data_IF_966511622256
#
_entry.id   IF_966511622256
#
_cell.length_a   1.000
_cell.length_b   1.000
_cell.length_c   1.000
_cell.angle_alpha   90.00
_cell.angle_beta   90.00
_cell.angle_gamma   90.00
#
_symmetry.space_group_name_H-M   'P 1'
#
loop_
_entity.id
_entity.type
_entity.pdbx_description
1 polymer ?
#
# COMPACT_ATOMS: atom_id res chain seq x y z
N UNK A 1 9.77 9.07 9.39
CA UNK A 1 8.48 8.79 8.75
C UNK A 1 7.69 9.90 7.69
N UNK A 2 7.47 8.69 6.29
CA UNK A 2 6.97 10.06 5.26
C UNK A 2 5.78 10.29 5.42
N UNK A 3 5.24 11.49 4.85
CA UNK A 3 3.31 11.74 5.41
C UNK A 3 3.31 12.17 3.59
N UNK A 4 3.95 12.03 2.24
CA UNK A 4 3.80 12.37 0.88
C UNK A 4 4.74 11.46 0.44
N UNK A 5 4.36 11.03 -1.04
CA UNK A 5 5.08 10.67 -1.82
C UNK A 5 4.77 10.79 -3.51
N UNK A 6 5.39 10.37 -4.17
CA UNK A 6 4.98 10.55 -6.17
C UNK A 6 5.07 9.27 -6.18
N UNK A 7 4.04 9.35 -7.30
CA UNK A 7 4.16 7.86 -8.18
C UNK A 7 3.36 8.57 -10.04
N UNK A 8 4.72 8.82 -10.75
CA UNK A 8 4.82 8.89 -12.10
C UNK A 8 5.07 8.39 -12.92
N UNK A 9 5.51 7.44 -12.61
CA UNK A 9 6.64 6.37 -13.33
C UNK A 9 5.10 5.19 -14.17
N UNK A 10 5.07 5.10 -15.50
CA UNK A 10 4.27 3.98 -16.14
C UNK A 10 4.18 2.76 -15.69
N UNK A 11 3.52 2.04 -15.64
CA UNK A 11 3.32 0.36 -15.65
C UNK A 11 4.28 -0.25 -16.34
N UNK A 12 4.77 0.03 -17.24
CA UNK A 12 5.26 -0.90 -18.06
C UNK A 12 6.94 -0.83 -17.41
N UNK A 13 7.53 0.51 -16.99
CA UNK A 13 8.41 0.16 -16.04
C UNK A 13 8.61 0.18 -15.02
N UNK A 14 7.35 0.03 -13.60
CA UNK A 14 7.83 -0.39 -12.38
C UNK A 14 7.18 -2.69 -12.91
N UNK A 15 6.80 -2.83 -13.70
CA UNK A 15 6.20 -4.08 -14.01
C UNK A 15 8.13 -4.70 -14.32
N UNK A 16 8.36 -3.95 -15.35
CA UNK A 16 10.08 -4.63 -15.65
C UNK A 16 10.57 -4.43 -14.33
N UNK A 17 10.98 -3.45 -13.48
CA UNK A 17 11.69 -2.92 -12.36
C UNK A 17 11.47 -4.36 -11.33
N UNK A 18 9.85 -4.52 -11.13
CA UNK A 18 9.35 -5.03 -10.18
C UNK A 18 9.59 -6.70 -10.54
N UNK A 19 9.44 -7.11 -11.99
CA UNK A 19 9.47 -8.51 -12.80
C UNK A 19 7.90 -9.30 -12.20
N UNK A 20 6.70 -7.80 -12.72
CA UNK A 20 5.48 -8.45 -11.99
C UNK A 20 5.16 -9.35 -13.54
N UNK A 21 4.35 -10.25 -13.17
CA UNK A 21 3.54 -10.72 -14.32
C UNK A 21 2.26 -10.76 -14.33
N UNK A 22 1.58 -9.40 -13.97
CA UNK A 22 0.52 -8.44 -14.74
C UNK A 22 -0.25 -7.75 -15.44
N UNK A 23 -1.21 -8.68 -15.95
CA UNK A 23 -2.23 -7.77 -17.42
C UNK A 23 -1.78 -5.71 -16.97
N UNK A 24 -1.33 -5.14 -18.03
CA UNK A 24 -0.69 -3.68 -18.47
C UNK A 24 -1.58 -3.13 -17.78
N UNK A 25 -1.51 -1.99 -16.89
CA UNK A 25 -2.44 -1.43 -16.24
C UNK A 25 -2.00 0.22 -16.36
N UNK A 26 -3.18 0.93 -16.72
CA UNK A 26 -3.07 2.76 -17.03
C UNK A 26 -2.84 3.01 -15.69
N UNK A 27 -1.51 3.53 -15.47
CA UNK A 27 -1.60 4.53 -13.95
C UNK A 27 -1.36 6.01 -14.40
N UNK A 28 -2.38 6.74 -13.84
CA UNK A 28 -2.66 7.95 -13.21
C UNK A 28 -1.27 8.61 -13.16
N UNK A 29 -0.43 9.27 -13.40
CA UNK A 29 0.53 10.18 -12.84
C UNK A 29 0.33 11.14 -12.11
N UNK A 30 1.12 10.74 -10.30
CA UNK A 30 0.61 11.98 -8.82
C UNK A 30 2.23 12.16 -8.61
N UNK A 31 2.13 13.47 -8.70
CA UNK A 31 3.92 13.93 -8.00
C UNK A 31 3.58 14.68 -6.81
N UNK A 32 1.69 14.33 -6.03
CA UNK A 32 2.05 14.68 -4.67
C UNK A 32 0.96 13.77 -4.18
N UNK A 33 1.30 13.02 -3.83
CA UNK A 33 0.12 11.63 -3.11
C UNK A 33 0.09 11.83 -2.01
N UNK A 34 -1.36 12.26 -0.82
CA UNK A 34 -1.37 12.46 0.07
C UNK A 34 -1.95 11.46 0.77
N UNK A 35 -1.92 11.03 2.43
CA UNK A 35 -2.94 10.68 3.11
C UNK A 35 -4.33 10.68 3.04
N UNK A 36 -5.26 9.64 3.52
CA UNK A 36 -6.91 9.82 3.02
C UNK A 36 -7.15 9.83 1.40
N UNK A 37 -6.65 9.35 1.08
CA UNK A 37 -6.56 8.93 -0.95
C UNK A 37 -6.93 7.61 -0.98
N UNK A 38 -6.83 7.06 -2.21
CA UNK A 38 -7.05 5.56 -2.68
C UNK A 38 -5.87 5.88 -2.97
N UNK A 39 -4.57 4.96 -3.40
CA UNK A 39 -3.36 4.31 -3.86
C UNK A 39 -3.44 3.28 -4.42
N UNK A 40 -2.60 3.26 -5.69
CA UNK A 40 -2.08 1.67 -5.99
C UNK A 40 -0.73 1.06 -5.24
N UNK A 41 -1.47 -0.47 -5.04
CA UNK A 41 -0.72 -1.45 -4.05
C UNK A 41 -0.37 -2.50 -5.00
N UNK A 42 0.25 -3.42 -4.70
CA UNK A 42 0.88 -4.77 -5.43
C UNK A 42 0.79 -5.62 -4.23
N UNK A 43 -0.55 -6.45 -4.00
CA UNK A 43 -0.54 -7.31 -3.33
C UNK A 43 -1.46 -8.43 -3.34
N UNK A 44 -1.39 -9.37 -2.76
CA UNK A 44 -2.22 -10.34 -2.30
C UNK A 44 -3.61 -10.42 -1.81
N UNK A 45 -4.62 -10.50 -2.18
CA UNK A 45 -6.05 -10.05 -1.96
C UNK A 45 -6.54 -10.86 -0.76
N UNK A 46 -5.85 -12.20 -0.66
CA UNK A 46 -6.20 -13.48 0.24
C UNK A 46 -4.99 -14.23 0.14
N UNK A 47 -4.85 -15.27 1.38
CA UNK A 47 -4.01 -16.33 0.68
C UNK A 47 -3.27 -17.14 -0.32
N UNK A 48 -4.59 -17.21 -0.77
CA UNK A 48 -5.18 -18.26 -2.02
C UNK A 48 -5.58 -17.77 -3.53
N UNK A 49 -5.04 -16.24 -3.24
CA UNK A 49 -5.49 -14.78 -4.31
C UNK A 49 -4.29 -15.06 -4.97
N UNK A 50 -4.61 -15.02 -6.28
CA UNK A 50 -3.45 -14.11 -7.34
C UNK A 50 -3.10 -12.86 -6.74
N UNK A 51 -1.38 -12.87 -6.96
CA UNK A 51 -1.11 -11.15 -7.04
C UNK A 51 -1.75 -10.06 -8.13
N UNK A 52 -2.68 -9.14 -7.44
CA UNK A 52 -2.64 -7.91 -8.29
C UNK A 52 -2.15 -6.69 -7.73
N UNK A 53 -2.71 -5.80 -8.98
CA UNK A 53 -2.18 -4.45 -8.90
C UNK A 53 -3.34 -3.78 -8.75
N UNK A 54 -3.87 -2.68 -7.25
CA UNK A 54 -5.29 -2.54 -7.01
C UNK A 54 -4.98 -1.29 -6.43
N UNK A 55 -6.18 -0.63 -6.36
CA UNK A 55 -6.35 0.94 -5.53
C UNK A 55 -6.89 0.24 -4.12
N UNK A 56 -6.01 0.89 -3.07
CA UNK A 56 -5.93 0.84 -1.45
C UNK A 56 -5.97 2.14 -1.05
N UNK A 57 -6.82 1.98 0.12
CA UNK A 57 -6.66 3.44 1.06
C UNK A 57 -5.54 4.04 1.67
N UNK A 58 -5.39 4.62 1.39
CA UNK A 58 -3.96 5.61 2.66
C UNK A 58 -4.45 5.63 3.87
N UNK A 59 -4.86 4.94 4.42
CA UNK A 59 -4.97 4.73 5.69
C UNK A 59 -5.13 3.56 6.58
N UNK A 60 -4.69 3.10 7.67
CA UNK A 60 -5.36 1.34 8.28
C UNK A 60 -5.69 1.66 9.70
N UNK A 61 -7.09 1.18 9.79
CA UNK A 61 -7.99 0.91 10.45
C UNK A 61 -8.25 -0.91 10.17
N UNK A 62 -8.36 -1.75 11.28
CA UNK A 62 -8.78 -3.22 11.09
C UNK A 62 -9.98 -3.66 11.27
N UNK A 63 -10.38 -4.09 10.80
CA UNK A 63 -11.60 -4.48 10.94
C UNK A 63 -12.88 -4.35 12.30
N UNK A 64 -11.89 -5.02 13.44
CA UNK A 64 -12.43 -4.73 14.68
C UNK A 64 -12.43 -3.40 15.47
N UNK A 65 -11.55 -2.25 14.76
CA UNK A 65 -11.52 -1.40 15.42
C UNK A 65 -13.08 -0.44 15.00
N UNK A 66 -13.13 0.34 16.21
CA UNK A 66 -14.14 1.08 16.19
C UNK A 66 -13.90 2.53 15.11
N UNK A 67 -15.25 3.19 14.59
CA UNK A 67 -15.28 4.26 13.46
C UNK A 67 -14.63 5.44 14.25
N UNK A 68 -14.05 5.67 15.40
CA UNK A 68 -13.84 7.05 16.37
C UNK A 68 -12.12 6.25 16.28
N UNK A 69 -12.02 4.46 15.77
CA UNK A 69 -10.16 4.81 16.36
C UNK A 69 -9.42 5.30 15.70
N UNK A 70 -7.87 5.35 15.85
CA UNK A 70 -7.32 6.26 14.83
C UNK A 70 -6.74 5.92 13.14
N UNK A 71 -6.40 6.27 12.67
CA UNK A 71 -6.13 5.62 11.09
C UNK A 71 -4.92 6.21 10.94
N UNK A 72 -4.27 5.65 11.09
CA UNK A 72 -2.69 5.55 11.25
C UNK A 72 -1.95 5.29 9.56
N UNK A 73 -1.81 6.29 9.26
CA UNK A 73 -1.09 6.38 7.81
C UNK A 73 0.73 5.76 7.74
N UNK A 74 1.03 5.59 8.79
CA UNK A 74 2.78 4.35 9.24
C UNK A 74 2.42 3.76 10.30
N UNK A 75 2.99 2.73 9.71
CA UNK A 75 3.57 1.94 11.33
C UNK A 75 5.06 1.27 11.36
N UNK A 76 5.28 1.50 12.34
CA UNK A 76 6.97 1.34 12.71
C UNK A 76 7.54 0.23 12.73
N UNK A 77 8.61 0.18 12.16
CA UNK A 77 9.04 -1.41 11.52
C UNK A 77 9.72 -2.30 12.90
N UNK A 78 9.69 -1.60 14.37
CA UNK A 78 10.08 -2.24 15.52
C UNK A 78 8.87 -2.92 15.73
N UNK A 79 7.82 -2.26 15.93
CA UNK A 79 6.68 -2.34 16.62
C UNK A 79 5.57 -3.18 15.45
N UNK A 80 5.44 -3.22 14.31
CA UNK A 80 4.44 -3.87 13.51
C UNK A 80 4.00 -5.35 13.16
N UNK A 81 5.05 -5.96 13.65
CA UNK A 81 4.63 -7.13 14.01
C UNK A 81 3.94 -8.17 15.14
N UNK A 82 4.25 -7.18 16.66
CA UNK A 82 3.41 -7.30 18.01
C UNK A 82 2.66 -6.63 18.42
N UNK A 83 2.57 -5.01 17.62
CA UNK A 83 1.77 -4.49 17.80
C UNK A 83 -0.38 -4.95 17.63
N UNK A 84 -1.21 -4.47 18.97
CA UNK A 84 -2.03 -5.37 18.97
C UNK A 84 -2.79 -4.84 17.79
N UNK A 85 -2.78 -3.68 17.25
CA UNK A 85 -3.05 -2.85 15.54
C UNK A 85 -2.62 -3.73 14.81
N UNK A 86 -1.69 -3.81 14.62
CA UNK A 86 -1.53 -4.31 13.05
C UNK A 86 -0.61 -5.78 12.44
N UNK A 87 -0.63 -6.29 13.88
CA UNK A 87 0.04 -7.47 13.74
C UNK A 87 -0.45 -8.60 13.03
N UNK A 88 -1.86 -8.89 13.08
CA UNK A 88 -2.35 -9.33 12.05
C UNK A 88 -2.89 -9.32 10.52
N UNK A 89 -2.66 -7.97 10.51
CA UNK A 89 -2.54 -7.57 8.76
C UNK A 89 -0.90 -6.67 8.20
N UNK A 90 0.20 -7.16 9.42
CA UNK A 90 1.61 -7.34 9.01
C UNK A 90 1.60 -9.01 8.73
N UNK A 91 1.13 -10.03 9.32
CA UNK A 91 1.33 -11.66 9.24
C UNK A 91 0.45 -11.88 7.82
N UNK A 92 -0.44 -11.16 7.55
CA UNK A 92 -1.68 -11.92 6.70
C UNK A 92 -1.65 -10.84 5.31
N UNK A 93 -1.24 -9.34 5.30
CA UNK A 93 -2.02 -8.96 4.90
C UNK A 93 -0.90 -7.61 3.72
N UNK A 94 0.24 -8.24 3.76
CA UNK A 94 1.16 -7.24 3.06
C UNK A 94 1.16 -7.01 1.76
N UNK A 95 1.71 -5.45 1.44
CA UNK A 95 1.02 -5.02 0.18
C UNK A 95 2.75 -4.59 -0.15
N UNK A 96 2.80 -4.23 -1.29
CA UNK A 96 4.04 -3.45 -2.08
C UNK A 96 3.69 -1.89 -2.48
N UNK A 97 3.71 -0.95 -2.19
CA UNK A 97 3.41 0.79 -2.48
C UNK A 97 4.42 0.95 -3.32
N UNK A 98 4.64 0.99 -4.68
CA UNK A 98 5.29 1.79 -5.63
C UNK A 98 5.18 3.55 -5.60
N UNK A 99 6.36 3.82 -5.54
CA UNK A 99 6.99 5.31 -5.26
C UNK A 99 8.18 5.71 -6.22
N UNK A 100 7.86 6.81 -6.97
CA UNK A 100 9.16 7.46 -7.84
C UNK A 100 10.17 8.01 -6.61
N UNK A 101 9.51 8.49 -5.47
CA UNK A 101 9.78 9.56 -4.29
C UNK A 101 9.38 9.50 -3.05
N UNK A 102 9.58 10.09 -1.68
CA UNK A 102 8.83 10.37 -0.87
C UNK A 102 9.14 11.70 -0.32
N UNK A 103 8.71 12.51 0.73
CA UNK A 103 8.70 13.74 1.13
C UNK A 103 8.13 13.52 2.86
#
# INVERSE_FOLDING_TARGET
MCGRFALYSPYPKLSQAWRLSLEARELTPRYNVAPGTWITAVRYPSDDAPLVMDEVWWGFRPHWAKEKSPEPINATVEKVATSNYFRGSFAHHRCLVPADGWY
#
